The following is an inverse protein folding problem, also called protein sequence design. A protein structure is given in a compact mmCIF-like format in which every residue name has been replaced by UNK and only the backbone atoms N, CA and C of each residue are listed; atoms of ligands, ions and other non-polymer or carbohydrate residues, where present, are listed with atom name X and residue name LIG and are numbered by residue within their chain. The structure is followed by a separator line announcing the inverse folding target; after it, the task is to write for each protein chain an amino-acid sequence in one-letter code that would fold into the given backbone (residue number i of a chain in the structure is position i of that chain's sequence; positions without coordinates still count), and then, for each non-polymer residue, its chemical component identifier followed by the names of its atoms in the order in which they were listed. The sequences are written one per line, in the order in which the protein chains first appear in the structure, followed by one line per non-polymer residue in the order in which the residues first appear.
data_IF_503731795557
#
_entry.id   IF_503731795557
#
_cell.length_a   1.000
_cell.length_b   1.000
_cell.length_c   1.000
_cell.angle_alpha   90.00
_cell.angle_beta   90.00
_cell.angle_gamma   90.00
#
_symmetry.space_group_name_H-M   'P 1'
#
loop_
_entity.id
_entity.type
_entity.pdbx_description
1 polymer ?
#
# COMPACT_ATOMS: atom_id res chain seq x y z
N UNK A 1 -162.06 -146.53 36.35
CA UNK A 1 -163.18 -147.30 36.63
C UNK A 1 -163.44 -146.28 37.82
N UNK A 2 -164.87 -147.09 38.34
CA UNK A 2 -165.45 -146.85 39.54
C UNK A 2 -164.88 -145.18 39.73
N UNK A 3 -165.96 -144.47 39.04
CA UNK A 3 -167.16 -144.25 38.98
C UNK A 3 -167.49 -143.46 40.07
N UNK A 4 -169.04 -142.76 39.89
CA UNK A 4 -169.63 -142.84 41.31
C UNK A 4 -169.65 -141.39 41.86
N UNK A 5 -170.92 -140.37 41.64
CA UNK A 5 -172.54 -140.50 41.04
C UNK A 5 -172.92 -139.37 41.67
N UNK A 6 -173.37 -138.58 41.16
CA UNK A 6 -174.68 -138.07 41.42
C UNK A 6 -175.14 -137.04 42.48
N UNK A 7 -176.11 -135.79 42.05
CA UNK A 7 -177.42 -135.46 41.24
C UNK A 7 -177.42 -134.05 41.29
N UNK A 8 -178.28 -133.32 39.98
CA UNK A 8 -179.29 -132.30 39.87
C UNK A 8 -179.46 -130.81 40.46
N UNK A 9 -179.86 -130.04 40.32
CA UNK A 9 -180.47 -129.42 38.78
C UNK A 9 -180.11 -127.55 38.60
N UNK A 10 -180.29 -127.23 37.47
CA UNK A 10 -181.26 -126.11 37.14
C UNK A 10 -180.38 -124.20 37.32
N UNK A 11 -179.95 -123.82 36.52
CA UNK A 11 -180.31 -121.93 35.71
C UNK A 11 -180.21 -120.90 36.68
N UNK A 12 -180.25 -119.45 36.04
CA UNK A 12 -178.98 -119.26 35.59
C UNK A 12 -178.69 -117.57 36.14
N UNK A 13 -177.76 -117.18 35.03
CA UNK A 13 -177.50 -115.55 35.38
C UNK A 13 -177.30 -115.14 37.23
N UNK A 14 -176.06 -114.47 37.53
CA UNK A 14 -175.79 -113.43 37.85
C UNK A 14 -173.96 -113.42 38.31
N UNK A 15 -173.09 -113.32 36.77
CA UNK A 15 -171.90 -112.74 37.13
C UNK A 15 -171.16 -112.02 37.24
N UNK A 16 -171.62 -111.07 38.84
CA UNK A 16 -170.97 -110.23 39.06
C UNK A 16 -170.66 -109.39 40.45
N UNK A 17 -170.81 -110.21 41.47
CA UNK A 17 -171.00 -110.19 43.12
C UNK A 17 -169.27 -110.43 43.53
N UNK A 18 -168.67 -111.59 42.91
CA UNK A 18 -167.77 -112.45 43.62
C UNK A 18 -166.18 -111.61 42.84
N UNK A 19 -166.36 -110.79 41.79
CA UNK A 19 -165.55 -110.04 41.24
C UNK A 19 -165.35 -108.86 42.40
N UNK A 20 -166.53 -108.30 42.69
CA UNK A 20 -166.26 -107.24 43.89
C UNK A 20 -165.97 -107.63 45.25
N UNK A 21 -165.64 -109.23 44.82
CA UNK A 21 -164.74 -109.69 46.63
C UNK A 21 -163.51 -109.31 46.53
N UNK A 22 -162.94 -110.31 45.37
CA UNK A 22 -161.40 -110.02 44.83
C UNK A 22 -160.76 -108.75 45.16
N UNK A 23 -161.63 -107.44 44.34
CA UNK A 23 -161.03 -106.42 44.06
C UNK A 23 -161.10 -105.62 45.57
N UNK A 24 -162.06 -105.73 46.30
CA UNK A 24 -162.21 -105.19 47.44
C UNK A 24 -160.62 -106.05 48.67
N UNK A 25 -160.55 -107.33 47.85
CA UNK A 25 -159.52 -107.72 48.89
C UNK A 25 -157.70 -107.33 48.45
N UNK A 26 -157.61 -106.84 46.85
CA UNK A 26 -156.75 -106.58 46.57
C UNK A 26 -156.25 -104.95 46.95
N UNK A 27 -158.05 -104.24 47.32
CA UNK A 27 -157.46 -103.00 47.69
C UNK A 27 -157.11 -102.79 49.20
N UNK A 28 -157.55 -104.15 49.69
CA UNK A 28 -156.82 -103.93 51.98
C UNK A 28 -155.44 -104.37 50.91
N UNK A 29 -155.09 -105.19 50.43
CA UNK A 29 -153.74 -105.33 50.34
C UNK A 29 -152.60 -104.47 50.02
N UNK A 30 -153.11 -103.35 49.01
CA UNK A 30 -152.56 -102.15 48.48
C UNK A 30 -152.04 -101.15 49.77
N UNK A 31 -152.79 -101.67 50.98
CA UNK A 31 -153.27 -100.56 51.90
C UNK A 31 -151.90 -101.33 52.93
N UNK A 32 -151.30 -102.44 52.63
CA UNK A 32 -150.08 -103.08 53.35
C UNK A 32 -148.87 -102.21 53.51
N UNK A 33 -148.27 -101.93 54.77
CA UNK A 33 -146.85 -101.33 54.99
C UNK A 33 -145.92 -101.44 54.03
N UNK A 34 -146.23 -103.39 53.67
CA UNK A 34 -144.94 -103.82 52.97
C UNK A 34 -144.78 -103.74 51.41
N UNK A 35 -145.86 -102.83 50.89
CA UNK A 35 -146.18 -102.22 49.63
C UNK A 35 -145.31 -100.77 49.25
N UNK A 36 -146.18 -100.33 50.59
CA UNK A 36 -145.02 -98.77 51.23
C UNK A 36 -143.90 -98.44 51.22
N UNK A 37 -143.03 -99.83 51.56
CA UNK A 37 -141.40 -100.01 51.56
C UNK A 37 -140.69 -100.30 50.17
N UNK A 38 -141.62 -101.08 48.91
CA UNK A 38 -141.30 -100.88 47.66
C UNK A 38 -141.10 -99.83 46.95
N UNK A 39 -142.33 -98.63 47.28
CA UNK A 39 -142.07 -97.30 46.48
C UNK A 39 -140.58 -96.74 46.90
N UNK A 40 -140.26 -96.34 48.49
CA UNK A 40 -139.35 -95.62 49.24
C UNK A 40 -138.29 -96.48 48.52
N UNK A 41 -138.28 -97.86 47.89
CA UNK A 41 -136.40 -98.39 47.31
C UNK A 41 -136.43 -98.24 45.63
N UNK A 42 -137.67 -97.90 45.32
CA UNK A 42 -137.84 -97.06 43.93
C UNK A 42 -137.14 -95.64 43.88
N UNK A 43 -137.76 -94.93 44.81
CA UNK A 43 -137.45 -93.25 45.05
C UNK A 43 -135.62 -93.49 45.00
N UNK A 44 -135.16 -94.34 46.48
CA UNK A 44 -134.04 -94.64 46.63
C UNK A 44 -132.52 -94.32 45.73
N UNK A 45 -133.32 -95.56 45.23
CA UNK A 45 -132.29 -96.27 43.73
C UNK A 45 -132.53 -94.96 42.13
N UNK A 46 -133.88 -94.44 42.10
CA UNK A 46 -133.94 -93.18 41.22
C UNK A 46 -132.75 -92.28 41.86
N UNK A 47 -132.74 -91.94 43.42
CA UNK A 47 -131.87 -90.81 43.70
C UNK A 47 -130.05 -91.03 43.71
N UNK A 48 -130.05 -91.96 43.63
CA UNK A 48 -128.83 -93.24 43.64
C UNK A 48 -128.39 -92.71 42.61
N UNK A 49 -129.09 -93.27 41.29
CA UNK A 49 -129.23 -92.82 39.55
C UNK A 49 -128.25 -91.48 39.20
N UNK A 50 -129.24 -90.50 40.03
CA UNK A 50 -128.95 -89.21 39.86
C UNK A 50 -127.36 -88.76 40.44
N UNK A 51 -127.00 -89.12 41.45
CA UNK A 51 -126.07 -88.45 41.71
C UNK A 51 -124.67 -89.40 41.61
N UNK A 52 -124.85 -90.41 40.79
CA UNK A 52 -123.68 -90.97 40.33
C UNK A 52 -123.27 -90.57 38.60
N UNK A 53 -124.70 -90.03 38.54
CA UNK A 53 -124.37 -88.68 36.82
C UNK A 53 -123.94 -87.79 37.45
N UNK A 54 -124.35 -86.94 38.36
CA UNK A 54 -123.49 -85.60 38.80
C UNK A 54 -122.49 -85.70 39.54
N UNK A 55 -121.30 -86.82 39.90
CA UNK A 55 -120.45 -87.02 40.18
C UNK A 55 -119.16 -88.03 39.11
N UNK A 56 -119.78 -88.15 37.94
CA UNK A 56 -119.65 -88.36 37.11
C UNK A 56 -119.36 -87.23 35.48
N UNK A 57 -120.22 -86.53 36.22
CA UNK A 57 -119.50 -84.85 35.05
C UNK A 57 -119.25 -84.39 36.04
N UNK A 58 -118.73 -83.78 37.65
CA UNK A 58 -117.88 -83.30 38.20
C UNK A 58 -116.43 -83.90 37.85
N UNK A 59 -116.24 -85.13 37.82
CA UNK A 59 -114.83 -85.75 37.40
C UNK A 59 -114.66 -85.43 35.98
N UNK A 60 -115.52 -85.29 35.53
CA UNK A 60 -114.83 -85.17 33.83
C UNK A 60 -114.31 -83.87 33.97
N UNK A 61 -115.05 -82.85 34.76
CA UNK A 61 -114.87 -81.38 34.55
C UNK A 61 -113.28 -81.20 34.91
N UNK A 62 -113.26 -82.04 36.25
CA UNK A 62 -111.97 -81.73 37.11
C UNK A 62 -110.55 -82.44 36.14
N UNK A 63 -111.13 -83.41 35.40
CA UNK A 63 -110.20 -84.13 34.73
C UNK A 63 -109.11 -82.75 33.54
N UNK A 64 -110.18 -82.32 33.56
CA UNK A 64 -109.84 -81.44 32.03
C UNK A 64 -109.63 -79.95 32.71
N UNK A 65 -109.91 -79.57 33.54
CA UNK A 65 -109.22 -78.60 34.15
C UNK A 65 -107.63 -78.99 34.83
N UNK A 66 -107.46 -80.15 35.31
CA UNK A 66 -105.71 -80.62 35.56
C UNK A 66 -105.09 -80.89 34.14
N UNK A 67 -105.75 -81.12 32.96
CA UNK A 67 -105.05 -81.38 31.65
C UNK A 67 -104.50 -80.00 31.15
N UNK A 68 -105.39 -78.77 31.52
CA UNK A 68 -105.23 -77.39 31.07
C UNK A 68 -104.45 -77.15 31.86
N UNK A 69 -104.17 -77.21 33.06
CA UNK A 69 -103.08 -76.47 34.19
C UNK A 69 -101.49 -77.45 33.65
N UNK A 70 -102.05 -78.04 33.59
CA UNK A 70 -100.87 -79.21 33.10
C UNK A 70 -100.06 -78.37 31.73
N UNK A 71 -100.60 -78.52 30.85
CA UNK A 71 -100.64 -77.09 29.59
C UNK A 71 -100.32 -76.11 29.88
N UNK A 72 -100.71 -75.36 30.73
CA UNK A 72 -100.32 -74.03 31.05
C UNK A 72 -99.08 -73.93 31.38
N UNK A 73 -99.13 -74.63 32.41
CA UNK A 73 -97.26 -75.26 33.20
C UNK A 73 -96.48 -75.28 32.13
N UNK A 74 -96.55 -76.25 31.11
CA UNK A 74 -95.47 -76.64 30.25
C UNK A 74 -95.20 -75.53 29.75
N UNK A 75 -96.13 -74.67 28.77
CA UNK A 75 -96.09 -73.33 28.54
C UNK A 75 -94.72 -72.67 28.99
N UNK A 76 -95.59 -72.35 30.52
CA UNK A 76 -94.90 -71.07 31.04
C UNK A 76 -92.93 -71.54 31.80
N UNK A 77 -92.99 -73.36 31.43
CA UNK A 77 -91.73 -73.18 31.65
C UNK A 77 -91.01 -73.32 30.26
N UNK A 78 -91.72 -73.80 29.74
CA UNK A 78 -91.15 -73.13 28.05
C UNK A 78 -90.31 -71.76 27.48
N UNK A 79 -91.64 -70.91 28.30
CA UNK A 79 -91.27 -69.34 28.06
C UNK A 79 -89.66 -69.12 28.81
N UNK A 80 -89.80 -69.76 30.78
CA UNK A 80 -88.93 -69.21 30.77
C UNK A 80 -87.52 -70.15 31.02
N UNK A 81 -87.15 -70.74 30.26
CA UNK A 81 -86.45 -71.46 29.26
C UNK A 81 -85.81 -70.59 28.05
N UNK A 82 -87.27 -70.21 27.45
CA UNK A 82 -86.79 -69.24 26.59
C UNK A 82 -86.02 -67.78 27.16
N UNK A 83 -86.54 -67.30 27.77
CA UNK A 83 -86.27 -66.19 28.85
C UNK A 83 -84.78 -65.75 29.41
N UNK A 84 -84.47 -67.04 29.64
CA UNK A 84 -83.10 -67.57 29.91
C UNK A 84 -81.80 -67.38 29.00
N UNK A 85 -82.43 -68.27 28.16
CA UNK A 85 -81.87 -68.12 26.75
C UNK A 85 -81.19 -66.60 26.06
N UNK A 86 -82.45 -66.10 26.37
CA UNK A 86 -82.44 -64.38 25.62
C UNK A 86 -81.41 -63.70 26.36
N UNK A 87 -81.58 -63.99 27.93
CA UNK A 87 -80.73 -63.39 29.46
C UNK A 87 -79.26 -63.40 29.04
N UNK A 88 -78.81 -64.72 29.17
CA UNK A 88 -77.55 -65.10 28.91
C UNK A 88 -77.02 -64.35 27.66
N UNK A 89 -77.48 -64.73 26.49
CA UNK A 89 -77.24 -64.11 25.09
C UNK A 89 -76.55 -62.57 25.37
N UNK A 90 -77.84 -62.23 25.99
CA UNK A 90 -78.05 -60.38 26.21
C UNK A 90 -76.70 -60.10 27.46
N UNK A 91 -76.24 -60.68 28.31
CA UNK A 91 -74.88 -60.72 29.65
C UNK A 91 -73.56 -60.73 27.98
N UNK A 92 -73.37 -61.97 27.92
CA UNK A 92 -72.65 -62.51 26.84
C UNK A 92 -72.23 -61.04 25.95
N UNK A 93 -73.50 -60.49 24.72
CA UNK A 93 -73.17 -59.35 24.47
C UNK A 93 -72.96 -58.44 25.43
N UNK A 94 -73.02 -57.67 26.24
CA UNK A 94 -72.94 -57.03 26.84
C UNK A 94 -71.34 -57.22 27.59
N UNK A 95 -70.52 -58.20 27.94
CA UNK A 95 -69.89 -58.49 28.68
C UNK A 95 -68.81 -58.25 27.11
N UNK A 96 -68.72 -58.45 25.72
CA UNK A 96 -68.38 -58.18 24.75
C UNK A 96 -68.04 -56.84 24.02
N UNK A 97 -69.62 -56.27 24.34
CA UNK A 97 -69.26 -54.61 24.31
C UNK A 97 -68.27 -54.23 25.17
N UNK A 98 -68.13 -54.21 26.36
CA UNK A 98 -67.53 -53.55 27.59
C UNK A 98 -65.67 -54.27 27.16
N UNK A 99 -65.38 -54.90 26.65
CA UNK A 99 -64.23 -55.77 26.13
C UNK A 99 -63.82 -54.35 25.05
N UNK A 100 -64.89 -54.66 24.30
CA UNK A 100 -64.43 -53.33 23.01
C UNK A 100 -64.01 -52.25 23.35
N UNK A 101 -65.34 -51.85 24.31
CA UNK A 101 -65.34 -50.56 24.54
C UNK A 101 -63.36 -50.26 25.42
N UNK A 102 -62.85 -50.75 26.40
CA UNK A 102 -62.23 -50.99 27.02
C UNK A 102 -60.63 -50.68 25.90
N UNK A 103 -60.46 -51.89 24.89
CA UNK A 103 -59.59 -51.99 23.83
C UNK A 103 -59.57 -50.92 22.99
N UNK A 104 -60.51 -50.40 22.72
CA UNK A 104 -61.03 -48.72 21.89
C UNK A 104 -60.46 -47.62 23.00
N UNK A 105 -60.92 -47.93 23.97
CA UNK A 105 -60.17 -46.81 25.15
C UNK A 105 -58.76 -46.85 25.13
N UNK A 106 -57.93 -47.90 25.59
CA UNK A 106 -57.05 -48.00 25.15
C UNK A 106 -55.83 -47.94 23.87
N UNK A 107 -56.76 -47.87 22.82
CA UNK A 107 -56.40 -47.61 21.43
C UNK A 107 -56.14 -45.70 21.21
N UNK A 108 -57.42 -45.32 21.43
CA UNK A 108 -57.59 -43.94 21.42
C UNK A 108 -56.42 -43.14 23.20
N UNK A 109 -56.32 -43.60 24.19
CA UNK A 109 -55.10 -43.35 24.96
C UNK A 109 -53.35 -43.76 24.29
N UNK A 110 -53.28 -44.30 23.64
CA UNK A 110 -52.16 -44.47 23.12
C UNK A 110 -52.05 -43.03 21.69
N UNK A 111 -53.19 -43.45 20.93
CA UNK A 111 -53.09 -42.38 19.58
C UNK A 111 -52.74 -41.07 20.29
N UNK A 112 -53.48 -41.05 21.52
CA UNK A 112 -53.29 -39.55 22.05
C UNK A 112 -52.11 -39.10 22.70
N UNK A 113 -51.61 -40.04 23.25
CA UNK A 113 -49.79 -39.74 23.55
C UNK A 113 -49.13 -39.48 22.41
N UNK A 114 -49.14 -40.51 20.99
CA UNK A 114 -49.04 -40.33 20.28
C UNK A 114 -49.00 -39.27 19.49
N UNK A 115 -50.02 -38.55 19.28
CA UNK A 115 -50.16 -37.37 18.82
C UNK A 115 -49.51 -36.46 19.83
N UNK A 116 -49.78 -36.18 20.92
CA UNK A 116 -48.54 -35.36 21.76
C UNK A 116 -47.34 -35.58 21.74
N UNK A 117 -46.74 -36.96 21.44
CA UNK A 117 -45.46 -36.07 21.24
C UNK A 117 -45.00 -35.76 19.85
N UNK A 118 -45.55 -36.31 19.08
CA UNK A 118 -45.87 -35.81 17.07
C UNK A 118 -45.51 -34.49 17.65
N UNK A 119 -46.60 -33.63 18.42
CA UNK A 119 -46.50 -32.39 18.21
C UNK A 119 -45.70 -31.66 19.37
N UNK A 120 -44.91 -32.21 20.45
CA UNK A 120 -43.88 -31.85 20.93
C UNK A 120 -42.53 -31.74 20.11
N UNK A 121 -42.50 -32.84 18.82
CA UNK A 121 -41.09 -32.91 18.09
C UNK A 121 -41.43 -32.11 16.52
N UNK A 122 -42.86 -31.58 16.22
CA UNK A 122 -43.07 -30.95 15.21
C UNK A 122 -42.46 -28.95 15.79
N UNK A 123 -42.78 -28.88 17.00
CA UNK A 123 -42.44 -28.00 17.52
C UNK A 123 -41.11 -27.49 17.80
N UNK A 124 -40.66 -28.84 17.91
CA UNK A 124 -39.13 -28.48 18.05
C UNK A 124 -38.18 -28.30 16.57
N UNK A 125 -38.95 -28.97 15.73
CA UNK A 125 -38.26 -28.86 14.29
C UNK A 125 -38.86 -27.56 14.03
N UNK A 126 -39.73 -26.91 14.30
CA UNK A 126 -39.98 -26.01 13.84
C UNK A 126 -39.35 -24.67 14.32
N UNK A 127 -38.84 -24.69 15.94
CA UNK A 127 -37.90 -24.07 16.20
C UNK A 127 -36.55 -24.01 15.48
N UNK A 128 -35.91 -25.00 15.36
CA UNK A 128 -35.07 -25.53 14.91
C UNK A 128 -34.85 -25.06 13.05
N UNK A 129 -35.44 -25.21 12.59
CA UNK A 129 -35.93 -24.21 10.99
C UNK A 129 -36.41 -23.12 10.89
N UNK A 130 -36.87 -22.59 11.67
CA UNK A 130 -36.78 -20.67 12.12
C UNK A 130 -35.64 -20.49 12.65
N UNK A 131 -34.68 -21.15 13.26
CA UNK A 131 -32.93 -21.09 13.70
C UNK A 131 -32.27 -20.53 12.74
N UNK A 132 -31.87 -21.76 11.70
CA UNK A 132 -31.50 -22.20 10.85
C UNK A 132 -32.11 -21.42 9.78
N UNK A 133 -33.19 -20.57 9.41
CA UNK A 133 -33.37 -20.21 8.55
C UNK A 133 -32.45 -18.46 8.69
N UNK A 134 -32.43 -17.68 10.09
CA UNK A 134 -32.48 -16.64 10.76
C UNK A 134 -30.47 -16.73 10.34
N UNK A 135 -29.62 -17.78 10.80
CA UNK A 135 -28.46 -18.55 10.50
C UNK A 135 -27.97 -18.22 9.08
N UNK A 136 -28.96 -18.72 8.30
CA UNK A 136 -28.71 -18.50 6.70
C UNK A 136 -28.89 -17.00 6.37
N UNK A 137 -29.99 -16.47 6.62
CA UNK A 137 -29.70 -14.92 6.26
C UNK A 137 -28.80 -14.13 6.57
N UNK A 138 -28.31 -14.45 7.97
CA UNK A 138 -26.86 -13.53 8.53
C UNK A 138 -25.90 -13.68 8.22
N UNK A 139 -25.38 -15.38 7.68
CA UNK A 139 -24.53 -15.73 6.81
C UNK A 139 -24.44 -15.30 5.53
N UNK A 140 -25.47 -15.39 4.45
CA UNK A 140 -25.49 -14.18 2.93
C UNK A 140 -25.35 -12.84 3.45
N UNK A 141 -26.24 -12.21 4.41
CA UNK A 141 -25.83 -10.83 4.14
C UNK A 141 -23.71 -10.68 4.91
N UNK A 142 -23.24 -11.36 5.67
CA UNK A 142 -21.96 -11.15 5.52
C UNK A 142 -21.41 -11.68 4.28
N UNK A 143 -21.77 -12.59 3.18
CA UNK A 143 -21.06 -13.00 2.57
C UNK A 143 -21.21 -11.52 0.87
N UNK A 144 -22.44 -11.26 1.52
CA UNK A 144 -22.49 -10.08 0.16
C UNK A 144 -21.75 -8.81 1.09
N UNK A 145 -21.69 -8.28 2.06
CA UNK A 145 -20.55 -7.78 2.63
C UNK A 145 -19.21 -7.85 2.25
N UNK A 146 -18.96 -8.56 2.17
CA UNK A 146 -17.41 -9.10 2.38
C UNK A 146 -17.19 -9.44 0.52
N UNK A 147 -18.20 -9.60 -0.30
CA UNK A 147 -18.05 -9.77 -1.44
C UNK A 147 -17.50 -7.75 -2.33
N UNK A 148 -18.77 -7.18 -1.48
CA UNK A 148 -18.67 -5.72 -1.68
C UNK A 148 -17.02 -5.06 -1.16
N UNK A 149 -16.82 -5.36 -0.34
CA UNK A 149 -14.81 -5.37 0.19
C UNK A 149 -14.23 -5.78 -0.62
N UNK A 150 -14.47 -6.54 -0.86
CA UNK A 150 -13.43 -7.28 -2.12
C UNK A 150 -13.27 -6.23 -3.70
N UNK A 151 -14.87 -6.16 -4.05
CA UNK A 151 -14.54 -5.72 -4.81
C UNK A 151 -13.78 -4.19 -4.85
N UNK A 152 -14.20 -3.44 -3.58
CA UNK A 152 -13.70 -1.46 -3.32
C UNK A 152 -12.26 -2.25 -3.43
N UNK A 153 -11.75 -3.20 -2.80
CA UNK A 153 -10.36 -3.21 -2.34
C UNK A 153 -9.75 -3.52 -3.90
N UNK A 154 -10.34 -4.62 -4.77
CA UNK A 154 -9.10 -4.84 -6.37
C UNK A 154 -9.44 -3.52 -6.65
N UNK A 155 -10.29 -2.77 -6.90
CA UNK A 155 -10.61 -1.26 -7.26
C UNK A 155 -9.37 -0.28 -6.84
N UNK A 156 -9.37 -0.70 -5.50
CA UNK A 156 -8.24 0.32 -4.86
C UNK A 156 -6.75 -0.67 -5.11
N UNK A 157 -6.90 -1.86 -5.70
CA UNK A 157 -5.21 -2.01 -5.82
C UNK A 157 -5.02 -1.68 -7.46
N UNK A 158 -6.16 -1.78 -8.19
CA UNK A 158 -5.98 -1.41 -9.52
C UNK A 158 -5.21 0.10 -9.49
N UNK A 159 -6.22 1.06 -8.83
CA UNK A 159 -5.86 2.42 -9.01
C UNK A 159 -4.45 2.58 -8.43
N UNK A 160 -3.77 2.12 -7.39
CA UNK A 160 -2.49 1.95 -6.59
C UNK A 160 -1.40 1.97 -7.44
N UNK A 161 -1.81 0.59 -8.21
CA UNK A 161 -0.78 -0.18 -9.30
C UNK A 161 -0.88 1.04 -10.68
N UNK A 162 -1.45 1.71 -11.14
CA UNK A 162 -1.86 2.62 -12.27
C UNK A 162 -0.59 3.64 -11.75
N UNK A 163 -1.37 4.61 -10.65
CA UNK A 163 -0.49 5.55 -9.57
C UNK A 163 1.27 4.81 -9.57
N UNK A 164 1.79 4.06 -9.13
CA UNK A 164 2.89 3.18 -9.05
C UNK A 164 3.83 3.14 -10.64
N UNK A 165 2.99 2.90 -11.75
CA UNK A 165 3.04 2.83 -12.64
C UNK A 165 3.78 3.96 -13.53
N UNK A 166 2.97 4.89 -13.50
CA UNK A 166 3.00 6.51 -13.73
C UNK A 166 3.87 7.32 -13.13
N UNK A 167 3.88 6.47 -11.42
CA UNK A 167 5.47 6.91 -10.62
C UNK A 167 6.55 6.38 -11.28
N UNK A 168 7.02 5.40 -11.24
CA UNK A 168 7.95 4.99 -12.07
C UNK A 168 8.17 5.51 -13.51
N UNK A 169 7.66 5.66 -14.37
CA UNK A 169 7.62 6.39 -15.66
C UNK A 169 8.54 7.62 -15.20
N UNK A 170 7.61 8.51 -14.48
CA UNK A 170 7.82 9.60 -14.24
C UNK A 170 9.22 9.73 -13.77
N UNK A 171 9.63 9.09 -12.61
CA UNK A 171 10.89 9.01 -11.75
C UNK A 171 12.07 8.32 -13.10
N UNK A 172 11.99 7.58 -14.01
CA UNK A 172 12.76 7.30 -15.00
C UNK A 172 13.12 8.29 -15.90
N UNK A 173 12.10 9.37 -16.44
CA UNK A 173 12.00 10.10 -17.38
C UNK A 173 12.88 11.56 -16.83
N UNK A 174 12.44 11.76 -15.73
CA UNK A 174 13.49 12.64 -14.41
C UNK A 174 14.84 12.39 -13.99
N UNK A 175 15.16 11.17 -14.36
CA UNK A 175 16.15 10.25 -14.09
C UNK A 175 16.99 10.65 -15.30
N UNK A 176 16.73 10.51 -16.59
CA UNK A 176 17.15 10.47 -17.94
C UNK A 176 17.46 12.11 -18.35
N UNK A 177 16.65 13.01 -17.70
CA UNK A 177 17.19 14.32 -17.90
C UNK A 177 17.88 14.75 -17.14
N UNK A 178 17.88 14.20 -15.64
CA UNK A 178 18.69 14.94 -14.99
C UNK A 178 20.50 14.13 -15.01
N UNK A 179 20.73 13.02 -15.81
CA UNK A 179 21.75 12.53 -16.07
C UNK A 179 22.10 13.43 -17.27
N UNK A 180 21.11 13.89 -18.16
CA UNK A 180 21.39 14.57 -19.79
C UNK A 180 22.26 16.10 -18.49
N UNK A 181 21.57 16.69 -17.80
CA UNK A 181 21.61 17.98 -17.51
C UNK A 181 23.31 17.62 -16.94
N UNK A 182 23.09 16.73 -15.86
CA UNK A 182 25.07 16.33 -15.07
C UNK A 182 25.96 16.05 -16.15
N UNK A 183 25.65 15.52 -17.56
CA UNK A 183 26.66 15.50 -18.84
C UNK A 183 27.23 16.54 -18.91
N UNK A 184 26.50 17.68 -18.81
CA UNK A 184 26.87 18.96 -19.52
C UNK A 184 27.87 19.94 -18.34
N UNK A 185 27.65 19.42 -17.32
CA UNK A 185 29.03 19.84 -16.55
C UNK A 185 30.05 19.47 -16.31
N UNK A 186 30.96 20.42 -16.52
CA UNK A 186 32.43 20.07 -16.74
C UNK A 186 32.89 19.83 -15.19
N UNK A 187 33.60 18.82 -15.09
CA UNK A 187 34.37 18.62 -13.44
C UNK A 187 34.87 19.83 -13.14
N UNK A 188 35.43 20.38 -12.43
CA UNK A 188 36.50 21.49 -12.30
C UNK A 188 37.55 20.31 -11.61
N UNK A 189 38.61 20.92 -11.84
CA UNK A 189 40.04 20.36 -11.67
C UNK A 189 40.31 21.21 -9.92
N UNK A 190 40.32 20.70 -9.08
CA UNK A 190 41.48 21.26 -7.83
C UNK A 190 42.85 21.65 -8.35
N UNK A 191 42.88 23.14 -7.67
CA UNK A 191 44.08 24.11 -7.79
C UNK A 191 45.44 22.89 -6.78
N UNK A 192 46.36 22.62 -7.62
CA UNK A 192 47.59 22.64 -6.59
C UNK A 192 48.34 23.76 -6.79
N UNK A 193 48.58 24.81 -5.99
CA UNK A 193 48.99 25.81 -6.06
C UNK A 193 50.65 25.97 -5.80
N UNK A 194 51.49 24.40 -5.75
CA UNK A 194 53.00 24.63 -6.29
C UNK A 194 53.45 24.02 -7.75
N UNK A 195 52.49 23.44 -8.45
CA UNK A 195 52.49 23.14 -9.87
C UNK A 195 51.88 24.71 -10.38
N UNK A 196 51.41 25.59 -10.17
CA UNK A 196 51.22 26.72 -10.51
C UNK A 196 52.20 28.13 -10.78
N UNK A 197 52.47 28.28 -9.29
CA UNK A 197 53.66 28.94 -8.89
C UNK A 197 54.64 28.73 -9.81
N UNK A 198 55.40 27.37 -9.87
CA UNK A 198 56.76 27.44 -9.98
C UNK A 198 55.95 27.63 -12.04
N UNK A 199 54.88 27.21 -12.91
CA UNK A 199 54.82 27.15 -13.92
C UNK A 199 54.94 29.07 -14.30
N UNK A 200 54.14 29.83 -13.14
CA UNK A 200 54.13 31.30 -13.79
C UNK A 200 55.42 32.23 -13.24
N UNK A 201 56.37 31.64 -12.35
CA UNK A 201 57.96 31.90 -12.49
C UNK A 201 58.52 31.56 -13.57
N UNK A 202 58.28 30.44 -14.50
CA UNK A 202 58.76 29.79 -15.38
C UNK A 202 58.26 31.02 -16.47
N UNK A 203 57.03 31.07 -16.74
CA UNK A 203 56.29 32.50 -17.64
C UNK A 203 56.93 33.85 -17.10
N UNK A 204 57.36 34.25 -15.95
CA UNK A 204 57.79 35.21 -15.67
C UNK A 204 59.48 35.72 -15.76
N UNK A 205 60.11 34.68 -16.38
CA UNK A 205 61.89 34.63 -16.22
C UNK A 205 62.02 34.63 -17.62
N UNK A 206 61.00 33.53 -18.27
CA UNK A 206 60.93 33.64 -20.28
C UNK A 206 60.55 34.92 -20.64
N UNK A 207 59.69 35.90 -19.84
CA UNK A 207 59.54 36.96 -20.18
C UNK A 207 61.25 38.36 -20.20
N UNK A 208 61.75 38.09 -18.59
CA UNK A 208 62.36 38.69 -18.14
C UNK A 208 63.63 38.84 -19.45
N UNK A 209 64.12 37.71 -19.67
CA UNK A 209 64.51 36.82 -20.32
C UNK A 209 64.59 37.26 -22.24
N UNK A 210 63.13 37.44 -22.46
CA UNK A 210 63.15 37.30 -24.18
C UNK A 210 63.55 39.05 -24.08
N UNK A 211 62.46 40.25 -23.43
CA UNK A 211 62.79 41.40 -23.48
C UNK A 211 64.47 41.52 -22.68
N UNK A 212 65.07 41.03 -21.70
CA UNK A 212 66.36 41.52 -21.88
C UNK A 212 67.58 41.26 -22.73
N UNK A 213 67.45 39.96 -23.55
CA UNK A 213 68.36 39.69 -24.81
C UNK A 213 67.98 40.51 -25.73
N UNK A 214 67.08 41.01 -26.42
CA UNK A 214 66.81 41.03 -27.48
C UNK A 214 66.50 43.65 -27.47
N UNK A 215 66.08 43.51 -26.31
CA UNK A 215 65.82 45.02 -26.11
C UNK A 215 66.84 45.53 -25.09
N UNK A 216 67.81 44.50 -23.82
CA UNK A 216 68.21 44.95 -23.33
C UNK A 216 70.06 45.87 -23.84
N UNK A 217 70.15 46.06 -25.08
CA UNK A 217 71.30 46.43 -25.81
C UNK A 217 71.45 47.56 -25.62
N UNK A 218 72.87 48.24 -26.12
CA UNK A 218 72.75 49.73 -27.13
C UNK A 218 71.44 49.52 -28.14
N UNK A 219 70.70 51.14 -28.24
CA UNK A 219 70.18 51.30 -29.25
C UNK A 219 70.75 52.22 -30.42
N UNK A 220 70.64 52.30 -31.00
CA UNK A 220 71.58 52.99 -32.20
C UNK A 220 70.23 54.82 -31.78
N UNK A 221 71.22 56.07 -32.45
CA UNK A 221 70.87 57.08 -31.39
C UNK A 221 69.71 57.36 -33.12
N UNK A 222 69.43 56.81 -34.20
CA UNK A 222 68.31 57.46 -34.79
C UNK A 222 66.86 56.77 -33.98
N UNK A 223 67.39 55.64 -33.10
CA UNK A 223 66.02 55.09 -32.52
C UNK A 223 65.91 56.15 -30.87
N UNK A 224 66.72 56.28 -30.03
CA UNK A 224 67.19 57.74 -29.43
C UNK A 224 66.40 58.68 -29.67
N UNK A 225 66.58 59.05 -30.88
CA UNK A 225 66.63 60.89 -31.43
C UNK A 225 64.85 59.83 -31.85
N UNK A 226 64.11 59.04 -31.77
CA UNK A 226 62.63 59.24 -32.25
C UNK A 226 61.55 59.46 -31.38
N UNK A 227 61.35 60.40 -31.33
CA UNK A 227 60.57 61.27 -29.87
C UNK A 227 59.21 59.99 -29.95
N UNK A 228 58.46 59.80 -31.02
CA UNK A 228 56.93 59.12 -31.27
C UNK A 228 56.90 58.06 -31.10
N UNK A 229 58.11 57.36 -30.87
CA UNK A 229 58.23 55.74 -30.07
C UNK A 229 58.35 56.15 -28.75
N UNK A 230 59.15 56.60 -28.08
CA UNK A 230 59.43 57.23 -26.82
C UNK A 230 58.04 57.68 -26.15
N UNK A 231 57.36 58.41 -26.64
CA UNK A 231 55.94 58.81 -26.33
C UNK A 231 54.88 57.85 -26.65
N UNK A 232 54.86 57.18 -27.49
CA UNK A 232 53.90 56.10 -27.46
C UNK A 232 54.54 55.06 -26.35
N UNK A 233 55.68 54.76 -26.21
CA UNK A 233 56.05 53.92 -24.50
C UNK A 233 55.71 54.47 -23.61
N UNK A 234 56.05 55.88 -23.49
CA UNK A 234 55.53 56.88 -22.33
C UNK A 234 54.13 56.67 -21.96
N UNK A 235 53.36 56.82 -22.88
CA UNK A 235 52.04 56.62 -22.98
C UNK A 235 50.88 55.60 -22.77
N UNK A 236 51.65 54.78 -22.59
CA UNK A 236 51.40 53.36 -22.52
C UNK A 236 50.64 53.44 -20.90
N UNK A 237 49.16 52.87 -20.69
CA UNK A 237 48.95 53.20 -19.89
C UNK A 237 49.46 52.46 -18.26
N UNK A 238 50.14 51.54 -18.48
CA UNK A 238 51.05 51.01 -17.03
C UNK A 238 52.16 51.70 -16.57
N UNK A 239 52.68 52.16 -17.92
CA UNK A 239 53.79 53.27 -18.10
C UNK A 239 53.85 54.47 -17.20
N UNK A 240 52.94 54.80 -18.04
CA UNK A 240 52.93 56.20 -17.46
C UNK A 240 51.84 56.01 -15.56
N UNK A 241 51.05 54.80 -15.52
CA UNK A 241 50.32 54.97 -14.17
C UNK A 241 51.42 54.79 -12.93
N UNK A 242 52.37 54.04 -13.71
CA UNK A 242 53.53 53.47 -12.38
C UNK A 242 54.46 54.64 -12.38
N UNK A 243 54.50 55.82 -13.55
CA UNK A 243 55.63 56.86 -13.11
C UNK A 243 56.75 56.03 -13.67
N UNK A 244 56.99 55.65 -14.42
CA UNK A 244 58.24 55.09 -14.85
C UNK A 244 59.43 55.73 -15.81
N UNK A 245 60.47 56.14 -15.41
CA UNK A 245 60.71 57.22 -16.15
C UNK A 245 61.66 56.78 -17.46
N UNK A 246 61.51 57.11 -18.44
CA UNK A 246 62.00 56.48 -19.29
C UNK A 246 63.53 57.59 -20.21
N UNK A 247 64.47 57.70 -19.36
CA UNK A 247 66.13 58.27 -20.15
C UNK A 247 66.14 57.75 -21.28
N UNK A 248 66.25 58.25 -22.86
CA UNK A 248 66.50 58.46 -23.76
C UNK A 248 67.90 58.20 -24.06
N UNK A 249 68.72 57.26 -23.06
CA UNK A 249 70.15 56.94 -23.78
C UNK A 249 70.44 55.73 -23.48
N UNK A 250 71.68 55.64 -23.71
CA UNK A 250 72.17 54.22 -23.31
C UNK A 250 73.22 53.87 -21.98
N UNK A 251 72.58 54.51 -21.28
CA UNK A 251 73.23 54.71 -19.81
C UNK A 251 72.97 53.13 -19.24
N UNK A 252 73.59 52.59 -18.39
CA UNK A 252 72.89 50.84 -17.59
C UNK A 252 71.05 51.48 -16.93
N UNK A 253 71.50 52.49 -16.15
CA UNK A 253 70.56 52.51 -15.85
C UNK A 253 69.08 52.67 -16.95
N UNK A 254 69.32 53.41 -18.09
CA UNK A 254 68.25 53.93 -19.22
C UNK A 254 67.82 52.45 -19.47
N UNK A 255 68.69 51.52 -19.78
CA UNK A 255 68.31 50.13 -20.37
C UNK A 255 67.60 49.45 -19.43
N UNK A 256 67.76 49.23 -18.11
CA UNK A 256 67.58 48.90 -17.29
C UNK A 256 65.84 48.75 -17.09
N UNK A 257 65.23 50.34 -17.21
CA UNK A 257 64.64 51.39 -17.27
C UNK A 257 63.35 50.88 -18.11
N UNK A 258 63.74 50.76 -19.33
CA UNK A 258 63.29 50.12 -20.55
C UNK A 258 63.39 48.71 -20.75
N UNK A 259 63.92 48.10 -20.34
CA UNK A 259 63.54 46.37 -19.78
C UNK A 259 62.30 46.78 -18.64
N UNK A 260 61.92 47.34 -17.89
CA UNK A 260 60.92 47.73 -16.43
C UNK A 260 59.91 48.11 -17.40
N UNK A 261 59.90 49.27 -18.42
CA UNK A 261 58.90 49.35 -19.02
C UNK A 261 58.14 48.30 -19.96
N UNK A 262 58.85 47.94 -20.88
CA UNK A 262 58.73 46.78 -21.86
C UNK A 262 57.97 45.68 -20.83
N UNK A 263 58.15 45.19 -19.62
CA UNK A 263 58.11 43.90 -18.97
C UNK A 263 56.28 44.10 -18.72
N UNK A 264 56.62 45.48 -18.15
CA UNK A 264 55.29 46.16 -17.70
C UNK A 264 54.26 46.46 -19.11
N UNK A 265 54.41 46.39 -20.00
CA UNK A 265 53.67 46.69 -21.57
C UNK A 265 53.51 45.22 -21.87
N UNK A 266 54.07 44.37 -21.47
CA UNK A 266 54.27 43.01 -22.06
C UNK A 266 53.21 42.35 -21.35
N UNK A 267 52.91 42.54 -19.50
CA UNK A 267 52.52 41.66 -18.82
C UNK A 267 50.92 42.61 -18.91
N UNK A 268 50.31 43.57 -19.12
CA UNK A 268 49.33 44.03 -19.92
C UNK A 268 49.07 43.88 -20.90
N UNK A 269 49.62 43.83 -22.12
CA UNK A 269 49.04 43.22 -23.10
C UNK A 269 48.28 41.77 -22.87
N UNK A 270 49.71 40.86 -22.17
CA UNK A 270 49.32 39.40 -21.74
C UNK A 270 48.01 39.39 -21.01
N UNK A 271 48.11 40.25 -20.22
CA UNK A 271 46.52 40.41 -19.38
C UNK A 271 45.46 39.88 -19.96
N UNK A 272 45.48 41.27 -20.66
CA UNK A 272 44.04 41.85 -22.21
C UNK A 272 43.84 40.73 -22.61
N UNK A 273 45.01 39.86 -23.51
CA UNK A 273 44.80 39.23 -24.91
C UNK A 273 44.56 37.79 -24.31
N UNK A 274 45.63 37.30 -23.43
CA UNK A 274 46.52 35.96 -22.77
C UNK A 274 45.47 35.08 -21.60
N UNK A 275 45.98 35.81 -20.66
CA UNK A 275 45.53 35.97 -19.09
C UNK A 275 44.14 36.24 -18.80
N UNK A 276 43.24 35.64 -19.77
CA UNK A 276 41.52 35.73 -19.68
C UNK A 276 41.19 34.37 -19.09
N UNK A 277 39.53 34.70 -18.21
CA UNK A 277 39.12 33.13 -18.24
C UNK A 277 38.41 32.64 -18.64
N UNK A 278 38.21 32.79 -20.13
CA UNK A 278 37.72 32.41 -21.17
C UNK A 278 38.33 33.01 -22.54
N UNK A 279 38.04 31.91 -23.56
CA UNK A 279 38.38 32.29 -25.24
C UNK A 279 36.97 32.59 -25.74
N UNK A 280 35.90 32.57 -25.51
CA UNK A 280 34.92 32.89 -26.01
C UNK A 280 34.44 33.76 -26.94
N UNK A 281 34.98 34.82 -26.63
CA UNK A 281 35.08 36.30 -27.69
C UNK A 281 36.51 36.41 -27.85
N UNK A 282 36.64 36.54 -29.15
CA UNK A 282 37.54 36.91 -29.93
C UNK A 282 38.14 38.41 -29.89
N UNK A 283 37.42 39.49 -29.57
CA UNK A 283 37.85 40.49 -29.21
C UNK A 283 37.09 41.44 -27.74
N UNK A 284 37.47 42.57 -27.02
CA UNK A 284 36.18 42.10 -25.43
C UNK A 284 36.63 41.27 -24.53
N UNK A 285 36.61 42.12 -23.67
CA UNK A 285 37.01 41.50 -22.23
C UNK A 285 35.13 41.23 -21.50
N UNK A 286 34.05 41.71 -21.90
CA UNK A 286 32.72 42.07 -21.60
C UNK A 286 32.36 40.29 -20.25
N UNK A 287 32.66 39.36 -20.79
CA UNK A 287 32.54 38.10 -19.90
C UNK A 287 33.70 38.40 -18.80
N UNK A 288 35.01 38.65 -19.19
CA UNK A 288 35.69 38.73 -17.88
C UNK A 288 35.10 39.70 -16.76
N UNK A 289 34.42 41.80 -17.59
CA UNK A 289 34.40 42.22 -16.36
C UNK A 289 32.93 41.61 -15.63
N UNK A 290 32.17 40.42 -16.14
CA UNK A 290 30.91 40.12 -15.90
C UNK A 290 30.96 39.07 -14.79
N UNK A 291 32.34 38.64 -15.16
CA UNK A 291 32.92 36.90 -13.87
C UNK A 291 33.19 38.28 -12.64
N UNK A 292 34.17 39.02 -13.12
CA UNK A 292 34.45 39.85 -11.82
C UNK A 292 33.34 40.59 -11.05
N UNK A 293 32.03 41.01 -11.77
CA UNK A 293 30.91 41.70 -10.77
C UNK A 293 30.08 40.14 -10.20
N UNK A 294 30.20 38.77 -10.67
CA UNK A 294 29.74 37.87 -10.15
C UNK A 294 31.18 37.30 -8.75
N UNK A 295 32.21 37.42 -9.03
CA UNK A 295 33.08 36.60 -7.82
C UNK A 295 32.64 37.09 -6.71
N UNK A 296 32.59 39.09 -6.70
CA UNK A 296 32.26 39.83 -5.49
C UNK A 296 30.74 39.56 -5.07
N UNK A 297 29.85 38.88 -5.47
CA UNK A 297 28.46 38.28 -5.04
C UNK A 297 28.41 37.48 -4.75
N UNK A 298 29.23 36.26 -5.21
CA UNK A 298 28.61 34.62 -5.49
C UNK A 298 29.76 33.99 -6.26
N UNK A 299 30.96 33.30 -5.28
CA UNK A 299 32.10 32.92 -6.03
C UNK A 299 31.98 31.35 -6.41
N UNK A 300 30.83 30.74 -5.56
CA UNK A 300 30.16 29.94 -6.49
C UNK A 300 29.92 29.38 -7.49
N UNK A 301 28.59 30.38 -7.92
CA UNK A 301 28.22 30.77 -9.01
C UNK A 301 29.66 31.25 -10.20
N UNK A 302 30.26 32.16 -9.65
CA UNK A 302 31.22 32.60 -10.91
C UNK A 302 31.94 31.41 -10.88
N UNK A 303 32.29 30.72 -10.30
CA UNK A 303 33.04 29.05 -10.76
C UNK A 303 32.21 28.46 -11.27
N UNK A 304 31.11 27.92 -10.86
CA UNK A 304 30.20 27.10 -11.89
C UNK A 304 30.01 27.39 -13.21
N UNK A 305 29.48 28.95 -13.46
CA UNK A 305 29.60 29.90 -14.86
C UNK A 305 30.98 29.64 -15.40
N UNK A 306 31.72 29.62 -14.41
CA UNK A 306 33.03 29.70 -15.78
C UNK A 306 33.79 28.29 -15.87
N UNK A 307 33.25 27.80 -15.48
CA UNK A 307 33.89 26.20 -15.79
C UNK A 307 32.59 25.59 -17.01
N UNK A 308 31.53 26.17 -17.51
CA UNK A 308 30.45 25.80 -17.93
C UNK A 308 30.66 26.75 -19.30
N UNK A 309 31.35 28.08 -19.16
CA UNK A 309 31.51 28.87 -20.05
C UNK A 309 33.09 28.32 -20.75
N UNK A 310 34.14 27.61 -20.24
CA UNK A 310 35.55 26.82 -20.91
C UNK A 310 34.61 25.92 -21.62
N UNK A 311 33.73 24.98 -21.07
CA UNK A 311 33.72 24.11 -21.77
C UNK A 311 32.96 24.24 -22.65
N UNK A 312 31.91 25.32 -23.10
CA UNK A 312 31.06 25.81 -24.61
C UNK A 312 31.62 25.37 -25.67
N UNK A 313 31.59 25.01 -26.53
CA UNK A 313 32.41 25.52 -27.89
C UNK A 313 33.57 25.30 -27.88
N UNK A 314 34.77 24.11 -27.40
CA UNK A 314 35.66 23.92 -27.33
C UNK A 314 36.74 24.75 -28.73
N UNK A 315 36.43 24.27 -29.71
CA UNK A 315 37.03 24.22 -30.91
C UNK A 315 37.15 25.90 -31.10
N UNK A 316 35.85 26.33 -30.90
CA UNK A 316 35.60 27.96 -31.34
C UNK A 316 36.74 28.97 -29.78
N UNK A 317 37.08 28.21 -28.64
CA UNK A 317 37.95 28.74 -27.84
C UNK A 317 39.25 28.56 -27.88
N UNK A 318 39.48 27.50 -28.41
CA UNK A 318 40.88 27.16 -29.40
C UNK A 318 41.13 28.05 -30.79
N UNK A 319 40.41 28.40 -31.32
CA UNK A 319 40.22 29.37 -32.26
C UNK A 319 40.76 30.49 -31.91
N UNK A 320 39.85 31.13 -31.10
CA UNK A 320 39.54 32.50 -30.40
C UNK A 320 41.11 32.78 -29.68
N UNK A 321 41.64 31.75 -29.62
CA UNK A 321 42.52 31.78 -28.15
C UNK A 321 44.33 32.20 -29.01
N UNK A 322 44.13 30.96 -30.26
CA UNK A 322 45.02 31.35 -31.23
C UNK A 322 44.91 33.09 -31.33
N UNK A 323 43.91 33.39 -32.27
CA UNK A 323 43.91 34.58 -32.25
C UNK A 323 44.16 35.62 -31.40
N UNK A 324 43.62 35.41 -30.06
CA UNK A 324 44.26 36.63 -29.39
C UNK A 324 45.62 36.14 -28.79
N UNK A 325 46.44 34.80 -29.16
CA UNK A 325 47.84 35.28 -29.13
C UNK A 325 48.57 35.85 -30.19
N UNK A 326 48.05 35.73 -31.13
CA UNK A 326 48.16 36.49 -32.60
C UNK A 326 48.30 38.27 -32.43
N UNK A 327 47.37 38.87 -31.67
CA UNK A 327 47.22 39.78 -31.54
C UNK A 327 48.17 40.32 -30.09
N UNK A 328 47.98 39.46 -29.55
CA UNK A 328 49.18 40.04 -28.05
C UNK A 328 50.73 39.67 -28.77
N UNK A 329 51.36 38.71 -30.09
CA UNK A 329 52.56 38.82 -30.29
C UNK A 329 52.56 40.44 -30.96
N UNK A 330 51.85 40.42 -31.89
CA UNK A 330 51.86 41.74 -32.87
C UNK A 330 51.40 43.35 -31.96
N UNK A 331 51.16 43.37 -30.91
CA UNK A 331 51.07 44.25 -30.02
C UNK A 331 51.85 44.81 -28.82
N UNK A 332 52.51 43.68 -28.99
CA UNK A 332 54.52 43.78 -27.85
C UNK A 332 55.25 44.04 -28.90
N UNK A 333 55.25 43.48 -29.85
CA UNK A 333 55.79 43.46 -31.02
C UNK A 333 55.76 45.07 -31.86
N UNK A 334 54.95 45.47 -31.42
CA UNK A 334 54.72 46.82 -32.39
C UNK A 334 55.46 47.93 -30.98
N UNK A 335 55.65 47.52 -29.94
CA UNK A 335 56.68 48.61 -29.19
C UNK A 335 58.07 48.03 -28.73
N UNK A 336 58.47 46.62 -28.74
CA UNK A 336 59.24 45.99 -28.92
C UNK A 336 60.54 46.13 -30.64
N UNK A 337 60.25 45.75 -31.12
CA UNK A 337 60.91 45.65 -32.90
C UNK A 337 61.48 47.23 -32.83
N UNK A 338 61.17 48.34 -32.90
CA UNK A 338 61.77 49.44 -32.46
C UNK A 338 63.48 49.56 -31.90
N UNK A 339 62.97 48.75 -31.08
CA UNK A 339 64.14 48.86 -30.22
C UNK A 339 65.33 47.48 -30.23
N UNK A 340 64.78 46.32 -31.13
CA UNK A 340 65.83 45.60 -31.74
C UNK A 340 67.21 46.01 -32.77
N UNK A 341 68.00 45.38 -32.61
CA UNK A 341 68.87 45.06 -33.68
C UNK A 341 68.03 44.80 -35.03
N UNK A 342 68.06 45.51 -36.11
CA UNK A 342 67.79 44.86 -37.46
C UNK A 342 68.00 43.40 -38.01
N UNK A 343 68.77 42.85 -37.35
CA UNK A 343 69.33 41.59 -38.08
C UNK A 343 68.73 40.48 -37.09
N UNK A 344 68.56 41.04 -36.23
CA UNK A 344 67.60 39.86 -34.40
C UNK A 344 66.07 40.03 -34.95
N UNK A 345 65.64 40.95 -36.01
CA UNK A 345 64.04 41.14 -36.15
C UNK A 345 63.28 39.26 -36.08
N UNK A 346 63.77 38.91 -36.72
CA UNK A 346 62.96 37.85 -36.99
C UNK A 346 63.48 36.78 -36.00
N UNK A 347 64.61 36.59 -35.22
CA UNK A 347 64.62 35.85 -34.25
C UNK A 347 64.29 36.08 -33.35
N UNK A 348 64.00 37.49 -32.68
CA UNK A 348 62.79 37.76 -31.76
C UNK A 348 61.49 37.89 -31.93
N UNK A 349 61.10 37.74 -33.42
CA UNK A 349 59.64 37.44 -33.69
C UNK A 349 58.93 36.11 -33.28
N UNK A 350 60.46 35.47 -33.83
CA UNK A 350 60.23 33.39 -33.63
C UNK A 350 59.87 33.25 -31.66
N UNK A 351 60.49 33.75 -30.98
CA UNK A 351 61.24 33.92 -29.70
C UNK A 351 59.76 34.50 -28.23
N UNK A 352 59.51 35.71 -28.94
CA UNK A 352 58.23 36.01 -28.79
C UNK A 352 56.95 35.23 -29.42
N UNK A 353 56.81 34.54 -30.75
CA UNK A 353 55.59 33.57 -30.87
C UNK A 353 55.39 32.78 -30.25
N UNK A 354 56.68 32.20 -29.67
CA UNK A 354 57.17 30.62 -29.21
C UNK A 354 56.45 31.30 -26.88
N UNK A 355 57.09 33.03 -26.84
CA UNK A 355 56.71 32.86 -25.39
C UNK A 355 55.15 32.92 -24.99
N UNK A 356 54.66 34.17 -26.18
CA UNK A 356 52.55 34.03 -26.09
C UNK A 356 52.39 32.62 -26.18
N UNK A 357 52.53 31.82 -27.31
CA UNK A 357 51.86 30.56 -26.90
C UNK A 357 52.37 29.23 -25.81
N UNK A 358 53.60 29.46 -25.23
CA UNK A 358 53.66 28.84 -23.95
C UNK A 358 53.07 29.37 -22.63
N UNK A 359 52.69 30.43 -22.81
CA UNK A 359 51.51 31.54 -22.10
C UNK A 359 50.41 31.15 -22.39
N UNK A 360 50.05 30.93 -23.35
CA UNK A 360 48.74 30.47 -23.59
C UNK A 360 48.06 29.18 -23.32
N UNK A 361 49.06 28.38 -23.80
CA UNK A 361 48.87 26.62 -23.55
C UNK A 361 48.82 26.37 -22.10
N UNK A 362 49.26 27.01 -20.94
CA UNK A 362 49.53 26.60 -19.88
C UNK A 362 48.58 27.79 -19.19
N UNK A 363 48.15 28.58 -19.44
CA UNK A 363 46.75 29.54 -18.93
C UNK A 363 45.56 28.48 -19.20
N UNK A 364 45.48 28.13 -20.29
CA UNK A 364 44.49 27.23 -21.03
C UNK A 364 44.02 26.04 -20.34
N UNK A 365 44.84 25.62 -19.67
CA UNK A 365 44.69 24.43 -18.44
C UNK A 365 44.57 24.97 -17.05
N UNK A 366 44.84 26.41 -17.01
CA UNK A 366 44.60 27.26 -15.26
C UNK A 366 43.00 27.54 -14.96
N UNK A 367 42.13 27.83 -16.55
CA UNK A 367 41.42 28.40 -16.84
C UNK A 367 39.93 27.41 -16.54
N UNK A 368 40.73 25.73 -16.61
CA UNK A 368 39.32 24.49 -15.74
C UNK A 368 39.81 24.45 -14.23
N UNK A 369 40.58 24.68 -13.76
CA UNK A 369 40.61 24.55 -12.20
C UNK A 369 39.64 25.21 -11.53
N UNK A 370 38.65 24.74 -10.42
CA UNK A 370 38.02 25.39 -9.79
C UNK A 370 38.42 26.72 -8.64
N UNK A 371 39.64 26.80 -8.20
CA UNK A 371 40.01 28.02 -8.09
C UNK A 371 40.66 29.28 -9.19
N UNK A 372 39.79 30.47 -9.13
CA UNK A 372 40.12 31.31 -10.52
C UNK A 372 41.24 31.72 -10.01
N UNK A 373 42.54 31.89 -11.13
CA UNK A 373 43.79 32.26 -11.23
C UNK A 373 43.66 33.58 -11.56
N UNK A 374 43.85 34.60 -11.53
CA UNK A 374 43.63 35.61 -11.92
C UNK A 374 45.43 36.77 -11.78
N UNK A 375 45.37 37.69 -13.27
CA UNK A 375 47.01 38.47 -12.85
C UNK A 375 46.39 40.19 -12.02
N UNK A 376 46.70 40.06 -10.77
CA UNK A 376 46.43 41.60 -10.23
C UNK A 376 47.59 42.59 -10.15
N UNK A 377 47.63 43.74 -10.91
CA UNK A 377 48.85 44.67 -11.37
C UNK A 377 48.69 45.80 -10.19
N UNK A 378 47.11 45.73 -9.32
CA UNK A 378 47.36 46.90 -7.91
C UNK A 378 48.54 46.07 -7.30
N UNK A 379 48.68 47.57 -6.27
CA UNK A 379 49.91 47.63 -4.97
C UNK A 379 49.16 47.00 -3.73
N UNK A 380 49.17 45.56 -3.67
CA UNK A 380 48.98 45.00 -2.22
C UNK A 380 50.16 45.08 -1.29
N UNK A 381 49.65 46.35 -0.53
CA UNK A 381 50.94 46.12 0.79
C UNK A 381 51.11 45.10 1.59
N UNK A 382 50.44 43.86 1.33
CA UNK A 382 50.74 42.54 1.75
C UNK A 382 51.73 41.83 1.33
N UNK A 383 51.95 42.29 -0.12
CA UNK A 383 53.41 41.43 -1.14
C UNK A 383 54.00 42.38 -0.67
N UNK A 384 54.88 41.07 -0.98
CA UNK A 384 56.37 41.17 -0.50
C UNK A 384 57.13 41.27 -1.97
N UNK A 385 57.51 42.40 -2.79
CA UNK A 385 57.63 42.66 -3.97
C UNK A 385 59.19 42.57 -4.15
N UNK A 386 59.39 41.53 -5.40
CA UNK A 386 61.10 41.18 -5.61
C UNK A 386 61.61 42.43 -6.28
N UNK A 387 62.89 42.35 -6.00
CA UNK A 387 63.63 43.56 -6.87
C UNK A 387 64.01 42.84 -8.42
N UNK A 388 63.51 43.39 -8.95
CA UNK A 388 64.19 43.29 -10.66
C UNK A 388 65.87 43.41 -10.97
N UNK A 389 66.04 42.21 -11.03
CA UNK A 389 67.58 42.21 -11.15
C UNK A 389 68.28 43.09 -12.35
N UNK A 390 69.18 43.71 -11.92
CA UNK A 390 70.34 44.78 -12.38
C UNK A 390 70.87 43.47 -14.09
N UNK A 391 70.39 43.49 -15.36
CA UNK A 391 71.73 42.94 -16.21
C UNK A 391 73.59 43.80 -15.38
N UNK A 392 73.90 42.75 -15.22
CA UNK A 392 75.44 43.13 -14.75
C UNK A 392 75.77 43.55 -13.69
N UNK A 393 75.17 43.01 -12.75
CA UNK A 393 75.75 43.54 -11.42
C UNK A 393 75.51 41.27 -10.70
N UNK A 394 76.91 41.03 -12.01
CA UNK A 394 77.43 39.63 -11.42
C UNK A 394 77.46 40.10 -9.52
N UNK A 395 77.09 39.35 -8.81
CA UNK A 395 77.18 39.28 -7.31
C UNK A 395 78.62 38.42 -7.39
N UNK A 396 79.63 38.77 -7.30
CA UNK A 396 81.14 38.44 -7.36
C UNK A 396 81.25 37.71 -5.51
N UNK A 397 80.79 36.94 -5.27
CA UNK A 397 81.07 36.13 -4.37
C UNK A 397 82.74 36.11 -4.37
N UNK A 398 83.56 36.58 -3.82
CA UNK A 398 85.25 35.98 -3.48
C UNK A 398 85.30 36.53 -1.95
N UNK A 399 85.04 35.79 -1.21
CA UNK A 399 85.55 35.32 0.09
C UNK A 399 86.96 34.64 -0.16
N UNK A 400 87.86 35.61 -0.08
CA UNK A 400 89.78 35.57 -0.07
C UNK A 400 89.65 35.89 0.82
N UNK A 401 90.21 35.22 2.66
CA UNK A 401 91.15 35.57 3.49
C UNK A 401 92.63 35.42 3.18
N UNK A 402 93.06 37.06 3.04
CA UNK A 402 94.98 36.44 3.00
C UNK A 402 95.45 38.17 3.53
N UNK A 403 96.22 37.31 5.18
CA UNK A 403 96.60 37.90 5.94
C UNK A 403 98.38 38.75 5.85
N UNK A 404 98.03 39.99 6.26
CA UNK A 404 99.61 40.66 6.82
C UNK A 404 100.04 41.38 5.15
N UNK A 405 100.52 43.01 5.72
CA UNK A 405 100.99 43.76 6.62
C UNK A 405 101.45 44.75 6.35
N UNK A 406 101.06 45.69 6.90
CA UNK A 406 101.70 47.46 7.27
C UNK A 406 102.33 48.13 6.14
N UNK A 407 101.99 49.84 6.05
CA UNK A 407 101.63 50.48 7.16
C UNK A 407 101.67 52.10 6.32
N UNK A 408 101.00 53.09 6.69
CA UNK A 408 101.03 54.30 7.42
C UNK A 408 99.86 55.37 6.96
N UNK A 409 99.22 55.98 7.53
CA UNK A 409 98.33 57.53 7.76
C UNK A 409 97.38 57.83 7.03
N UNK A 410 96.31 58.23 6.78
CA UNK A 410 96.17 59.69 7.88
C UNK A 410 94.45 59.69 8.77
N UNK A 411 94.63 60.51 9.32
CA UNK A 411 92.81 61.00 10.04
C UNK A 411 92.12 60.95 9.21
N UNK A 412 90.51 61.22 9.40
CA UNK A 412 90.02 61.94 10.43
C UNK A 412 88.03 61.53 9.85
N UNK A 413 87.75 61.38 10.71
CA UNK A 413 85.98 61.83 11.50
C UNK A 413 85.56 60.93 10.63
N UNK A 414 84.02 60.09 10.44
CA UNK A 414 83.56 59.53 11.90
C UNK A 414 82.18 59.96 11.56
N UNK A 415 80.98 59.17 11.53
CA UNK A 415 79.84 59.05 11.64
C UNK A 415 79.32 57.77 11.67
N UNK A 416 77.92 57.58 12.31
CA UNK A 416 77.81 56.18 12.66
C UNK A 416 77.17 55.31 11.47
N UNK A 417 77.12 54.07 11.78
CA UNK A 417 76.54 52.93 10.96
C UNK A 417 75.35 52.12 11.73
N UNK A 418 74.15 52.44 11.23
CA UNK A 418 73.29 51.59 11.77
C UNK A 418 73.35 50.00 10.86
N UNK A 419 73.91 49.00 12.09
CA UNK A 419 74.22 47.62 12.16
C UNK A 419 72.89 46.82 10.47
N UNK A 420 73.87 46.43 9.31
CA UNK A 420 73.08 45.37 8.98
C UNK A 420 72.76 44.14 9.43
N UNK A 421 71.50 43.52 9.96
CA UNK A 421 71.12 42.30 10.66
C UNK A 421 71.45 41.33 9.04
N UNK A 422 72.17 40.82 8.81
CA UNK A 422 72.14 39.31 8.13
C UNK A 422 71.04 38.27 8.54
N UNK A 423 70.23 37.87 7.98
CA UNK A 423 69.60 36.81 8.28
C UNK A 423 69.83 35.38 7.19
N UNK A 424 69.84 34.02 7.93
CA UNK A 424 70.72 32.76 7.34
C UNK A 424 69.99 32.43 6.32
N UNK A 425 70.02 31.66 5.55
CA UNK A 425 70.03 30.90 4.09
C UNK A 425 69.21 30.10 4.27
N UNK A 426 67.72 29.60 5.44
CA UNK A 426 67.11 28.55 5.73
C UNK A 426 65.35 29.33 5.18
N UNK A 427 65.18 30.65 4.81
CA UNK A 427 63.49 31.16 4.59
C UNK A 427 63.35 31.11 3.42
N UNK A 428 64.04 30.50 2.49
CA UNK A 428 63.80 30.67 0.40
C UNK A 428 62.84 29.47 0.38
N UNK A 429 61.97 28.48 1.50
CA UNK A 429 60.90 27.52 1.08
C UNK A 429 59.91 28.09 1.69
N UNK A 430 59.29 28.94 2.45
CA UNK A 430 57.85 29.59 2.21
C UNK A 430 57.73 30.98 0.94
N UNK A 431 57.18 30.20 0.14
CA UNK A 431 57.03 31.56 -0.73
C UNK A 431 55.67 30.98 -1.63
N UNK A 432 54.57 30.61 -1.70
CA UNK A 432 53.59 30.48 -2.54
C UNK A 432 51.92 31.00 -1.70
N UNK A 433 52.21 32.19 -1.64
CA UNK A 433 50.15 32.76 -1.34
C UNK A 433 50.27 32.93 -2.51
N UNK A 434 49.57 32.29 -3.60
CA UNK A 434 48.66 32.34 -4.15
C UNK A 434 47.22 33.10 -3.42
N UNK A 435 46.60 34.12 -3.83
CA UNK A 435 45.67 34.81 -2.83
C UNK A 435 44.59 34.16 -3.68
N UNK A 436 44.23 32.73 -3.29
CA UNK A 436 43.13 32.03 -3.15
C UNK A 436 41.77 33.42 -2.82
N UNK A 437 41.27 34.09 -3.42
CA UNK A 437 39.66 35.17 -3.17
C UNK A 437 38.92 33.85 -2.50
N UNK A 438 39.03 33.32 -1.01
CA UNK A 438 38.49 32.59 -0.38
C UNK A 438 37.39 33.43 0.21
N UNK A 439 36.29 33.69 -0.11
CA UNK A 439 35.08 34.76 0.52
C UNK A 439 34.49 33.90 1.65
N UNK A 440 34.80 34.16 2.85
CA UNK A 440 34.70 34.53 4.33
C UNK A 440 33.85 35.04 3.98
N UNK A 441 32.04 34.64 4.08
CA UNK A 441 31.01 35.67 4.73
C UNK A 441 31.04 36.01 5.85
N UNK A 442 30.88 36.70 6.89
CA UNK A 442 30.79 36.76 8.00
C UNK A 442 28.92 37.15 7.96
N UNK A 443 28.50 36.42 9.11
CA UNK A 443 27.02 36.25 9.47
C UNK A 443 26.36 37.53 9.27
#
# INVERSE_FOLDING_TARGET
MSTKLQVRPTEPERSHQAVCTVVRDISSLAANDEFKYLDGLIQDNSRLDAEVKELSIARKQDRKSIAELEADLAEEKSLTAASNVKLEKAKRKIEELQRTEEEANKKISAQRQELEANGGDMTKLQKAIKKSQADVRESNAKAELETTRALAAEGSVAEVTKQLTEAEKNLQSLTIELNQLESFKPEPKDANPKPISGWLDGIRKSAYNLITSYCGGNVDEDVLSNADLWDAIRSYTTVSHRRIPLPVTNSPVAKHVRIAALLSITSSILKEQVFQPNYLLKQNNEICDLLDDIIDEDAKREQHLRAELVALLPERQKENGKARVESAVKRIASYCIPLVPKDKDPSFMAALNSFCNRAYKGWAELQRYRQRVEPVFEEDPDVKWLLLPLPNQTSDGKSQNGQSSTMVSSQNSGTGNPRATYLEPAEQAKFAEIKVVSGQGSY
#
